data_IF_791679629144
#
_entry.id   IF_791679629144
#
_cell.length_a   1.000
_cell.length_b   1.000
_cell.length_c   1.000
_cell.angle_alpha   90.00
_cell.angle_beta   90.00
_cell.angle_gamma   90.00
#
_symmetry.space_group_name_H-M   'P 1'
#
loop_
_entity.id
_entity.type
_entity.pdbx_description
1 polymer ?
#
# COMPACT_ATOMS: atom_id res chain seq x y z
N UNK A 1 -21.05 10.90 -21.16
CA UNK A 1 -20.58 9.56 -20.09
C UNK A 1 -19.17 9.85 -20.32
N UNK A 2 -18.51 10.17 -19.07
CA UNK A 2 -17.23 10.17 -19.03
C UNK A 2 -16.67 8.06 -19.19
N UNK A 3 -15.97 7.42 -20.11
CA UNK A 3 -15.84 6.24 -19.79
C UNK A 3 -15.07 5.49 -18.28
N UNK A 4 -14.97 6.46 -17.59
CA UNK A 4 -15.05 6.24 -16.05
C UNK A 4 -16.32 5.92 -15.09
N UNK A 5 -17.28 6.81 -15.54
CA UNK A 5 -18.81 6.82 -14.79
C UNK A 5 -19.36 5.37 -15.40
N UNK A 6 -19.48 4.84 -16.65
CA UNK A 6 -19.44 3.39 -16.96
C UNK A 6 -18.99 2.43 -16.64
N UNK A 7 -17.59 2.30 -16.08
CA UNK A 7 -16.83 1.53 -15.52
C UNK A 7 -17.74 1.16 -14.10
N UNK A 8 -17.82 2.59 -13.47
CA UNK A 8 -17.90 2.72 -11.98
C UNK A 8 -19.85 1.89 -12.21
N UNK A 9 -20.15 2.35 -13.02
CA UNK A 9 -21.82 2.09 -12.84
C UNK A 9 -22.12 0.22 -13.19
N UNK A 10 -20.80 0.08 -13.73
CA UNK A 10 -20.86 -1.62 -14.41
C UNK A 10 -20.41 -2.07 -12.88
N UNK A 11 -19.25 -1.99 -12.46
CA UNK A 11 -19.34 -2.22 -11.43
C UNK A 11 -20.18 -2.54 -10.13
N UNK A 12 -21.08 -1.27 -9.63
CA UNK A 12 -21.72 -0.80 -9.15
C UNK A 12 -22.86 -2.40 -9.20
N UNK A 13 -23.30 -2.23 -10.36
CA UNK A 13 -24.43 -3.30 -10.82
C UNK A 13 -24.33 -4.74 -10.38
N UNK A 14 -22.67 -5.57 -10.30
CA UNK A 14 -22.41 -6.69 -9.69
C UNK A 14 -22.55 -7.00 -8.41
N UNK A 15 -23.31 -8.28 -7.99
CA UNK A 15 -22.98 -9.08 -6.23
C UNK A 15 -21.42 -8.89 -6.48
N UNK A 16 -21.15 -9.64 -4.87
CA UNK A 16 -19.92 -9.32 -4.46
C UNK A 16 -19.07 -10.15 -5.29
N UNK A 17 -19.41 -11.33 -5.56
CA UNK A 17 -18.89 -12.39 -6.31
C UNK A 17 -17.74 -11.63 -7.90
N UNK A 18 -18.86 -11.02 -8.91
CA UNK A 18 -18.66 -10.37 -9.88
C UNK A 18 -17.94 -8.95 -9.41
N UNK A 19 -18.15 -8.41 -8.24
CA UNK A 19 -17.58 -7.01 -8.25
C UNK A 19 -15.68 -7.86 -7.80
N UNK A 20 -15.36 -8.86 -7.12
CA UNK A 20 -13.89 -9.42 -7.12
C UNK A 20 -13.41 -9.53 -8.31
N UNK A 21 -14.67 -10.83 -8.92
CA UNK A 21 -14.06 -11.05 -10.19
C UNK A 21 -13.65 -9.74 -11.49
N UNK A 22 -14.15 -8.61 -11.36
CA UNK A 22 -13.91 -7.41 -11.86
C UNK A 22 -12.39 -6.67 -11.20
N UNK A 23 -12.41 -6.43 -10.14
CA UNK A 23 -11.09 -6.10 -9.64
C UNK A 23 -10.12 -6.70 -10.01
N UNK A 24 -10.11 -8.77 -9.81
CA UNK A 24 -8.99 -9.08 -10.33
C UNK A 24 -8.47 -9.22 -11.81
N UNK A 25 -9.62 -8.71 -12.30
CA UNK A 25 -9.27 -8.99 -14.28
C UNK A 25 -9.13 -7.54 -14.65
N UNK A 26 -9.43 -6.01 -13.88
CA UNK A 26 -8.73 -5.17 -14.15
C UNK A 26 -7.99 -4.72 -14.98
N UNK A 27 -7.89 -4.07 -16.01
CA UNK A 27 -6.89 -3.81 -16.74
C UNK A 27 -6.94 -2.46 -17.65
N UNK A 28 -7.75 -1.76 -17.72
CA UNK A 28 -7.72 -0.33 -17.73
C UNK A 28 -6.73 0.64 -17.14
N UNK A 29 -6.09 1.65 -18.08
CA UNK A 29 -5.44 2.62 -17.53
C UNK A 29 -6.63 3.32 -16.09
N UNK A 30 -5.63 3.31 -15.27
CA UNK A 30 -6.08 3.75 -13.56
C UNK A 30 -6.53 5.33 -13.20
N UNK A 31 -7.32 5.94 -13.98
CA UNK A 31 -7.94 7.59 -13.66
C UNK A 31 -7.73 7.86 -12.26
N UNK A 32 -7.45 9.21 -12.19
CA UNK A 32 -7.52 9.99 -11.12
C UNK A 32 -9.13 9.76 -10.41
N UNK A 33 -9.69 9.72 -10.54
CA UNK A 33 -11.24 8.91 -10.48
C UNK A 33 -11.29 7.87 -9.90
N UNK A 34 -11.03 6.75 -10.70
CA UNK A 34 -11.29 5.78 -10.96
C UNK A 34 -10.09 5.29 -9.63
N UNK A 35 -8.92 5.43 -9.40
CA UNK A 35 -8.34 5.36 -8.09
C UNK A 35 -8.74 5.80 -6.83
N UNK A 36 -9.81 7.35 -7.08
CA UNK A 36 -10.58 7.61 -5.63
C UNK A 36 -11.48 6.76 -5.20
N UNK A 37 -12.66 6.35 -6.45
CA UNK A 37 -13.02 5.41 -6.32
C UNK A 37 -12.56 3.89 -5.67
N UNK A 38 -11.72 2.78 -5.96
CA UNK A 38 -10.94 2.01 -5.57
C UNK A 38 -10.61 2.44 -4.25
N UNK A 39 -10.05 3.60 -3.70
CA UNK A 39 -9.65 4.10 -2.43
C UNK A 39 -10.88 4.05 -1.13
N UNK A 40 -12.20 4.59 -2.16
CA UNK A 40 -13.33 4.67 -0.95
C UNK A 40 -13.55 3.22 -0.63
N UNK A 41 -13.57 2.23 -1.88
CA UNK A 41 -13.84 0.66 -1.75
C UNK A 41 -13.15 0.35 -0.22
N UNK A 42 -11.68 0.69 -0.36
CA UNK A 42 -10.55 -0.11 0.35
C UNK A 42 -10.54 0.56 1.98
N UNK A 43 -11.20 1.99 2.16
CA UNK A 43 -11.18 2.61 3.12
C UNK A 43 -12.96 2.47 3.89
N UNK A 44 -13.94 1.52 3.73
CA UNK A 44 -15.26 1.58 4.02
C UNK A 44 -14.73 0.74 4.72
N UNK A 45 -14.68 0.52 6.04
CA UNK A 45 -15.08 -0.88 7.11
C UNK A 45 -16.35 -1.25 6.74
N UNK A 46 -16.96 -1.28 6.61
CA UNK A 46 -18.52 -1.76 6.25
C UNK A 46 -18.48 -2.69 5.02
N UNK A 47 -17.47 -2.70 4.19
CA UNK A 47 -16.96 -3.04 2.52
C UNK A 47 -16.41 -4.72 2.87
N UNK A 48 -16.92 -5.72 2.10
CA UNK A 48 -16.08 -6.91 2.83
C UNK A 48 -14.45 -7.06 2.44
N UNK A 49 -13.81 -7.91 3.36
CA UNK A 49 -12.48 -7.37 3.30
C UNK A 49 -12.25 -7.47 2.08
N UNK A 50 -11.97 -8.74 1.59
CA UNK A 50 -11.50 -9.26 0.04
C UNK A 50 -11.91 -8.05 -0.92
N UNK A 51 -12.84 -7.51 -0.77
CA UNK A 51 -13.30 -6.28 -2.00
C UNK A 51 -12.47 -5.17 -1.62
N UNK A 52 -12.50 -5.43 -0.31
CA UNK A 52 -10.82 -3.75 0.38
C UNK A 52 -9.77 -4.39 -0.68
N UNK A 53 -8.83 -5.44 0.01
CA UNK A 53 -7.86 -6.35 -0.56
C UNK A 53 -7.76 -6.31 -1.94
N UNK A 54 -8.52 -6.72 -2.79
CA UNK A 54 -9.22 -6.75 -4.62
C UNK A 54 -9.08 -4.93 -4.69
N UNK A 55 -9.50 -4.10 -4.34
CA UNK A 55 -9.37 -3.07 -4.52
C UNK A 55 -8.19 -2.20 -3.95
N UNK A 56 -7.77 -2.12 -3.32
CA UNK A 56 -5.97 -1.64 -2.75
C UNK A 56 -4.88 -2.72 -3.82
N UNK A 57 -5.03 -3.73 -4.21
CA UNK A 57 -4.38 -4.44 -5.46
C UNK A 57 -4.37 -3.89 -6.07
N UNK A 58 -5.48 -3.10 -7.17
CA UNK A 58 -6.01 -2.60 -8.11
C UNK A 58 -4.96 -1.06 -8.24
N UNK A 59 -5.33 -0.05 -6.83
CA UNK A 59 -4.49 1.37 -6.69
C UNK A 59 -2.71 0.64 -7.06
N UNK A 60 -2.14 -0.29 -6.24
CA UNK A 60 -1.10 -0.51 -6.52
C UNK A 60 -0.65 -1.38 -7.23
N UNK A 61 -1.00 -2.08 -8.31
CA UNK A 61 -0.89 -2.47 -9.69
C UNK A 61 -0.60 -1.93 -10.83
N UNK A 62 -1.66 -0.63 -10.91
CA UNK A 62 -2.29 0.12 -12.31
C UNK A 62 -1.09 1.51 -12.05
N UNK A 63 -0.64 1.72 -12.67
CA UNK A 63 -0.33 3.20 -12.98
C UNK A 63 -1.14 4.12 -13.50
N UNK A 64 -1.35 5.05 -12.86
CA UNK A 64 -1.58 6.42 -13.88
C UNK A 64 -1.05 7.79 -12.89
N UNK A 65 -1.41 8.69 -14.45
CA UNK A 65 -0.42 9.87 -14.54
C UNK A 65 -1.37 10.81 -13.58
N UNK A 66 -1.31 11.19 -11.97
CA UNK A 66 -1.88 11.96 -11.58
C UNK A 66 -1.55 12.42 -10.50
N UNK A 67 -1.82 13.37 -9.85
CA UNK A 67 -1.04 13.31 -8.08
C UNK A 67 -1.61 12.37 -7.13
N UNK A 68 -0.43 11.50 -6.66
CA UNK A 68 -1.29 10.26 -5.78
C UNK A 68 -0.90 10.82 -4.63
N UNK A 69 -0.42 11.88 -3.69
CA UNK A 69 -0.46 11.99 -2.44
C UNK A 69 -1.67 11.47 -1.42
N UNK A 70 -2.38 12.34 -1.77
CA UNK A 70 -3.83 11.98 -1.01
C UNK A 70 -4.22 10.79 -0.73
N UNK A 71 -4.10 9.92 -1.98
CA UNK A 71 -4.23 8.08 -1.96
C UNK A 71 -3.17 7.51 -0.38
N UNK A 72 -1.72 7.76 -1.32
CA UNK A 72 -0.77 7.42 -0.54
C UNK A 72 -1.35 7.94 1.38
N UNK A 73 -1.62 9.01 1.58
CA UNK A 73 -1.88 9.48 2.66
C UNK A 73 -3.19 8.45 3.47
N UNK A 74 -4.24 8.20 2.21
CA UNK A 74 -5.08 7.59 2.72
C UNK A 74 -4.76 6.24 3.72
N UNK A 75 -4.22 5.49 2.37
CA UNK A 75 -3.52 4.80 2.43
C UNK A 75 -2.56 3.89 4.15
N UNK A 76 -1.84 5.04 4.22
CA UNK A 76 -0.96 5.31 5.85
C UNK A 76 -2.27 5.33 6.43
N UNK A 77 -3.38 5.50 6.69
CA UNK A 77 -3.99 6.57 7.27
C UNK A 77 -4.99 5.36 8.48
N UNK A 78 -5.38 4.31 6.73
CA UNK A 78 -6.01 3.21 6.90
C UNK A 78 -5.19 2.01 7.84
N UNK A 79 -3.76 2.25 7.41
CA UNK A 79 -2.61 0.75 8.24
C UNK A 79 -2.88 1.46 9.75
N UNK A 80 -2.80 1.87 9.88
CA UNK A 80 -2.48 2.95 11.38
C UNK A 80 -3.67 2.46 12.79
N UNK A 81 -5.45 2.71 11.50
CA UNK A 81 -6.36 2.43 12.04
C UNK A 81 -7.02 1.23 12.01
N UNK A 82 -6.62 0.37 11.30
CA UNK A 82 -6.64 -0.86 10.85
C UNK A 82 -6.49 -2.01 11.81
N UNK A 83 -7.30 -2.88 11.84
CA UNK A 83 -7.29 -3.82 12.89
C UNK A 83 -7.10 -5.55 12.19
N UNK A 84 -7.36 -5.42 11.20
CA UNK A 84 -7.21 -6.55 10.28
C UNK A 84 -5.46 -6.66 9.75
N UNK A 85 -4.91 -7.42 9.80
CA UNK A 85 -3.41 -7.41 9.62
C UNK A 85 -3.54 -7.97 8.02
N UNK A 86 -4.11 -8.95 7.48
CA UNK A 86 -4.24 -8.88 6.13
C UNK A 86 -4.80 -7.63 5.25
N UNK A 87 -5.38 -6.90 6.12
CA UNK A 87 -5.98 -5.37 5.24
C UNK A 87 -4.36 -4.56 4.88
N UNK A 88 -4.09 -4.27 6.19
CA UNK A 88 -3.02 -3.92 6.66
C UNK A 88 -1.45 -4.09 5.46
N UNK A 89 -1.17 -5.44 5.46
CA UNK A 89 0.40 -5.96 4.89
C UNK A 89 -0.05 -5.85 2.82
N UNK A 90 -1.52 -5.64 2.47
CA UNK A 90 -1.94 -5.56 1.45
C UNK A 90 -2.03 -4.10 0.88
N UNK A 91 -2.03 -3.45 1.98
CA UNK A 91 -1.98 -2.14 1.78
C UNK A 91 -0.37 -1.71 1.96
N UNK A 92 0.73 -2.59 2.42
CA UNK A 92 1.67 -1.63 2.58
C UNK A 92 2.03 -2.46 1.49
N UNK A 93 2.06 -3.19 0.95
CA UNK A 93 2.58 -3.85 -0.40
C UNK A 93 1.88 -2.81 -1.41
N UNK A 94 0.64 -2.62 -1.53
CA UNK A 94 0.35 -1.60 -2.52
C UNK A 94 1.08 0.35 -2.47
N UNK A 95 1.21 0.16 -1.48
CA UNK A 95 2.20 1.58 -0.98
C UNK A 95 3.47 1.51 -1.66
N UNK A 96 4.03 0.24 -1.42
CA UNK A 96 5.38 0.15 -2.31
C UNK A 96 5.48 0.14 -3.42
N UNK A 97 4.52 0.25 -4.35
CA UNK A 97 4.05 0.25 -5.50
C UNK A 97 4.00 1.39 -5.82
N UNK A 98 3.29 2.40 -5.18
CA UNK A 98 3.13 3.73 -5.32
C UNK A 98 3.74 4.86 -5.47
N UNK A 99 4.96 4.56 -4.09
CA UNK A 99 5.50 5.54 -3.84
C UNK A 99 7.18 5.40 -4.66
N UNK A 100 7.72 6.82 -4.65
CA UNK A 100 8.95 6.70 -5.03
C UNK A 100 10.19 6.74 -4.12
N UNK A 101 11.45 6.53 -4.56
CA UNK A 101 12.53 7.11 -3.31
C UNK A 101 12.70 8.56 -2.46
N UNK A 102 11.72 9.77 -3.17
CA UNK A 102 11.76 11.12 -2.17
C UNK A 102 10.84 11.28 -1.61
N UNK A 103 9.69 9.95 -1.19
CA UNK A 103 8.78 9.36 -0.56
C UNK A 103 9.00 9.42 0.86
N UNK A 104 9.70 10.42 1.46
CA UNK A 104 10.22 10.68 3.05
C UNK A 104 8.99 10.10 3.98
N UNK A 105 7.90 10.92 3.48
CA UNK A 105 6.69 10.61 4.53
C UNK A 105 6.30 9.12 4.79
N UNK A 106 6.11 8.71 3.47
CA UNK A 106 5.54 6.69 3.40
C UNK A 106 6.57 6.49 4.02
N UNK A 107 7.92 6.58 3.61
CA UNK A 107 8.93 5.46 3.87
C UNK A 107 8.89 5.70 5.80
N UNK A 108 8.97 7.01 6.21
CA UNK A 108 8.96 7.29 7.95
C UNK A 108 7.73 6.84 8.28
N UNK A 109 6.69 7.04 8.08
CA UNK A 109 5.70 6.31 8.24
C UNK A 109 5.59 4.03 8.57
N UNK A 110 6.22 3.76 7.64
CA UNK A 110 6.72 2.23 7.56
C UNK A 110 7.77 1.99 8.87
N UNK A 111 8.79 3.18 9.16
CA UNK A 111 9.18 2.75 10.46
C UNK A 111 8.94 3.12 11.80
N UNK A 112 7.84 3.68 11.77
CA UNK A 112 6.14 3.83 12.94
C UNK A 112 5.67 2.72 13.08
N UNK A 113 5.21 1.68 12.20
CA UNK A 113 5.03 0.54 11.95
C UNK A 113 5.75 -0.59 12.36
N UNK A 114 6.98 -0.49 12.11
CA UNK A 114 8.05 -1.81 12.64
C UNK A 114 8.34 -1.27 14.11
N UNK A 115 8.21 -0.04 14.65
CA UNK A 115 9.01 0.48 15.93
C UNK A 115 7.41 0.37 17.21
N UNK A 116 6.07 -0.17 16.28
CA UNK A 116 4.92 -0.05 16.95
C UNK A 116 4.55 -1.24 17.32
N UNK A 117 3.75 -1.27 18.03
CA UNK A 117 3.08 -2.41 18.37
C UNK A 117 1.71 -3.34 17.03
N UNK A 118 2.66 -3.85 16.08
CA UNK A 118 1.95 -4.77 14.66
C UNK A 118 1.94 -5.58 14.85
N UNK A 119 1.37 -6.60 14.38
CA UNK A 119 1.45 -8.14 13.66
C UNK A 119 2.92 -7.72 12.95
N UNK A 120 3.51 -9.47 13.18
CA UNK A 120 4.75 -9.44 12.94
C UNK A 120 4.55 -9.24 10.93
N UNK A 121 3.83 -9.50 10.16
CA UNK A 121 3.58 -10.15 9.07
C UNK A 121 3.97 -8.49 8.58
N UNK A 122 2.60 -7.47 9.12
CA UNK A 122 2.58 -6.33 8.78
C UNK A 122 4.17 -5.25 9.10
N UNK A 123 4.88 -5.56 10.41
CA UNK A 123 6.36 -5.01 10.43
C UNK A 123 7.19 -5.94 8.94
N UNK A 124 7.42 -6.95 8.63
CA UNK A 124 8.06 -7.55 7.55
C UNK A 124 7.84 -6.19 6.31
N UNK A 125 6.66 -6.63 6.17
CA UNK A 125 5.85 -6.05 4.63
C UNK A 125 6.66 -4.35 5.12
N UNK A 126 6.13 -3.83 6.27
CA UNK A 126 6.83 -2.24 6.10
C UNK A 126 8.44 -2.22 6.01
N UNK A 127 9.58 -3.57 6.42
CA UNK A 127 10.40 -3.53 6.20
C UNK A 127 10.96 -3.67 4.68
N UNK A 128 9.79 -4.43 4.07
CA UNK A 128 9.79 -4.80 3.03
C UNK A 128 9.89 -4.09 1.96
N UNK A 129 9.02 -2.82 2.07
CA UNK A 129 8.38 -1.78 1.55
C UNK A 129 10.48 -0.53 1.54
N UNK A 130 10.24 -0.51 2.81
CA UNK A 130 11.85 0.39 2.73
C UNK A 130 12.81 -0.32 2.34
N UNK A 131 12.99 -1.08 2.33
CA UNK A 131 14.04 -2.31 1.60
C UNK A 131 14.05 -1.71 0.14
N UNK A 132 13.00 -1.86 -0.80
CA UNK A 132 12.46 -2.26 -2.14
C UNK A 132 13.06 -0.47 -2.43
N UNK A 133 13.06 0.56 -1.29
CA UNK A 133 12.97 1.89 -1.44
C UNK A 133 14.48 2.22 -0.65
N UNK A 134 15.67 1.40 -0.79
CA UNK A 134 17.17 1.42 -0.29
C UNK A 134 17.81 2.70 -0.84
N UNK A 135 17.23 2.94 -1.89
CA UNK A 135 18.04 3.68 -2.67
C UNK A 135 17.64 5.29 -1.62
N UNK A 136 16.88 5.63 -1.33
CA UNK A 136 16.37 6.55 -0.48
C UNK A 136 17.72 6.80 1.19
N UNK A 137 18.00 8.04 1.03
CA UNK A 137 18.70 8.52 2.19
C UNK A 137 18.00 8.34 3.38
N UNK A 138 16.35 8.41 3.37
CA UNK A 138 16.08 8.19 4.27
C UNK A 138 15.56 6.43 4.83
N UNK A 139 15.73 6.35 3.70
CA UNK A 139 15.55 4.32 3.95
C UNK A 139 16.83 3.95 4.28
N UNK A 140 17.91 4.43 3.96
CA UNK A 140 19.60 3.92 4.55
C UNK A 140 19.26 4.32 6.06
N UNK A 141 18.62 5.58 6.17
CA UNK A 141 18.47 6.11 7.80
C UNK A 141 17.82 4.95 8.42
N UNK A 142 16.98 4.70 8.37
CA UNK A 142 15.98 3.86 8.83
C UNK A 142 16.79 2.46 9.43
N UNK A 143 17.26 1.56 8.04
CA UNK A 143 17.78 0.82 7.94
C UNK A 143 19.36 0.48 8.96
N UNK A 144 20.12 1.97 9.11
CA UNK A 144 20.84 1.76 10.14
C UNK A 144 20.57 1.80 11.90
N UNK A 145 19.03 2.60 12.04
CA UNK A 145 18.36 2.68 13.08
C UNK A 145 18.03 1.42 13.92
N UNK A 146 17.87 0.63 13.06
CA UNK A 146 17.39 -1.10 12.73
C UNK A 146 18.40 -1.76 13.36
N UNK A 147 19.35 -1.47 13.21
CA UNK A 147 20.65 -2.51 13.17
C UNK A 147 20.97 -3.10 14.44
N UNK A 148 19.96 -2.35 15.88
CA UNK A 148 20.09 -3.32 16.74
C UNK A 148 19.09 -3.50 17.02
N UNK A 149 18.39 -3.73 16.54
CA UNK A 149 16.24 -4.18 16.67
C UNK A 149 16.72 -5.88 16.40
N UNK A 150 15.78 -6.74 17.36
CA UNK A 150 15.69 -8.39 17.70
C UNK A 150 15.51 -8.59 16.38
N UNK A 151 14.34 -8.04 16.17
CA UNK A 151 13.78 -9.00 14.46
C UNK A 151 14.48 -8.47 13.36
N UNK A 152 14.67 -7.24 13.31
CA UNK A 152 15.10 -6.73 11.84
C UNK A 152 16.65 -6.52 11.71
N UNK A 153 17.53 -6.49 13.06
CA UNK A 153 18.47 -5.67 13.01
C UNK A 153 19.69 -7.04 11.91
N UNK A 154 19.64 -8.09 11.85
CA UNK A 154 20.57 -8.63 11.00
C UNK A 154 20.04 -8.55 9.08
N UNK A 155 18.84 -8.49 9.09
CA UNK A 155 18.27 -8.12 7.60
C UNK A 155 18.75 -7.09 7.85
N UNK A 156 18.71 -5.79 8.47
CA UNK A 156 18.93 -4.13 8.04
C UNK A 156 19.96 -4.37 8.14
N UNK A 157 21.34 -4.88 8.48
CA UNK A 157 22.60 -4.98 8.28
C UNK A 157 23.35 -5.73 7.06
N UNK A 158 22.36 -6.22 6.66
CA UNK A 158 22.84 -6.89 5.10
C UNK A 158 22.24 -6.31 3.96
N UNK A 159 21.20 -5.39 4.47
CA UNK A 159 20.12 -4.53 2.89
C UNK A 159 21.11 -3.21 3.12
N UNK A 160 22.22 -3.15 4.04
CA UNK A 160 23.36 -1.37 4.10
C UNK A 160 24.07 -2.05 3.41
N UNK A 161 24.86 -3.64 3.80
CA UNK A 161 25.91 -3.79 3.09
C UNK A 161 25.89 -4.05 1.59
N UNK A 162 24.31 -4.44 1.13
CA UNK A 162 24.36 -4.75 -0.45
C UNK A 162 24.17 -3.30 -1.04
N UNK A 163 24.09 -2.33 -0.48
CA UNK A 163 23.69 -1.26 -1.43
C UNK A 163 24.87 -0.26 -1.44
N UNK A 164 26.17 -0.48 -0.83
CA UNK A 164 27.36 -0.03 -1.22
C UNK A 164 27.61 -0.45 -2.53
#
# INVERSE_FOLDING_TARGET
MSDVDEIIKSYERLNDSGKINFLRNFHNELSKELALFFLSIFTDKNINSILRIEAIKVIGLYDGNYDKENIKKSIINTIKEEDDDEIQVFAINALSNIIDDNDSYSINAMYDIIMGDYYILCKEAAFALIVAHKKSEVSKLILSKLLNDREFGRSAKRELESAL
#
